data_IF_938205892206
#
_entry.id   IF_938205892206
#
_cell.length_a   1.000
_cell.length_b   1.000
_cell.length_c   1.000
_cell.angle_alpha   90.00
_cell.angle_beta   90.00
_cell.angle_gamma   90.00
#
_symmetry.space_group_name_H-M   'P 1'
#
loop_
_entity.id
_entity.type
_entity.pdbx_description
1 polymer ?
#
# COMPACT_ATOMS: atom_id res chain seq x y z
N UNK A 1 0.97 0.60 -3.00
CA UNK A 1 2.23 1.48 -2.99
C UNK A 1 3.43 0.78 -2.69
N UNK A 2 4.15 1.09 -3.88
CA UNK A 2 5.82 0.53 -3.70
C UNK A 2 6.36 1.68 -2.76
N UNK A 3 7.31 1.13 -1.70
CA UNK A 3 8.30 1.68 -1.01
C UNK A 3 9.57 1.76 -2.07
N UNK A 4 10.07 2.76 -2.11
CA UNK A 4 11.67 2.66 -3.41
C UNK A 4 12.10 3.79 -3.40
N UNK A 5 12.89 4.05 -2.55
CA UNK A 5 13.98 5.01 -2.65
C UNK A 5 15.43 4.93 -3.17
N UNK A 6 15.38 3.67 -3.99
CA UNK A 6 16.82 3.03 -4.73
C UNK A 6 17.30 2.70 -3.86
N UNK A 7 17.44 2.88 -2.40
CA UNK A 7 18.51 1.76 -1.39
C UNK A 7 17.38 0.50 -0.46
N UNK A 8 17.68 -0.93 -0.65
CA UNK A 8 17.01 -1.38 0.08
C UNK A 8 16.89 -1.44 1.59
N UNK A 9 18.12 -1.15 2.02
CA UNK A 9 17.96 -1.23 3.58
C UNK A 9 17.23 0.05 3.77
N UNK A 10 17.00 1.17 2.98
CA UNK A 10 16.23 2.49 3.50
C UNK A 10 14.61 1.90 3.36
N UNK A 11 14.28 1.36 1.86
CA UNK A 11 12.88 0.72 1.99
C UNK A 11 12.17 0.01 2.99
N UNK A 12 13.75 -1.49 3.64
CA UNK A 12 13.04 -1.96 4.70
C UNK A 12 12.79 -1.15 6.10
N UNK A 13 13.41 -0.34 6.18
CA UNK A 13 13.34 0.83 7.37
C UNK A 13 11.97 1.45 7.25
N UNK A 14 11.77 2.00 6.40
CA UNK A 14 10.16 2.40 5.67
C UNK A 14 9.57 1.64 6.09
N UNK A 15 9.55 0.42 5.40
CA UNK A 15 8.50 -0.72 5.18
C UNK A 15 8.16 -0.86 6.62
N UNK A 16 9.46 -1.22 7.53
CA UNK A 16 8.89 -1.97 9.03
C UNK A 16 8.26 -1.17 9.95
N UNK A 17 8.97 0.43 9.49
CA UNK A 17 8.39 1.77 10.57
C UNK A 17 6.43 1.44 9.95
N UNK A 18 6.12 1.79 8.97
CA UNK A 18 4.38 1.49 8.21
C UNK A 18 4.27 0.46 9.04
N UNK A 19 4.59 -0.56 9.00
CA UNK A 19 4.05 -2.25 9.58
C UNK A 19 3.92 -2.23 11.18
N UNK A 20 4.83 -1.40 11.93
CA UNK A 20 4.50 -1.33 13.02
C UNK A 20 3.56 -0.68 13.64
N UNK A 21 2.65 0.49 12.40
CA UNK A 21 1.50 0.83 12.79
C UNK A 21 0.16 0.04 11.55
N UNK A 22 0.78 -1.11 11.50
CA UNK A 22 -0.03 -1.84 10.68
C UNK A 22 -2.01 -1.54 10.83
N UNK A 23 -2.27 -2.28 12.02
CA UNK A 23 -3.82 -2.18 13.05
C UNK A 23 -4.59 -0.62 12.45
N UNK A 24 -3.56 0.31 13.20
CA UNK A 24 -3.98 1.46 13.29
C UNK A 24 -4.24 2.00 11.29
N UNK A 25 -3.58 1.77 10.45
CA UNK A 25 -3.30 1.81 9.09
C UNK A 25 -4.76 1.02 8.41
N UNK A 26 -4.60 -0.12 8.50
CA UNK A 26 -5.71 -1.18 8.08
C UNK A 26 -7.23 -0.85 8.48
N UNK A 27 -7.19 -0.20 9.83
CA UNK A 27 -8.61 0.39 10.19
C UNK A 27 -9.52 1.38 8.65
N UNK A 28 -8.63 1.95 8.54
CA UNK A 28 -8.70 2.86 7.49
C UNK A 28 -9.40 2.29 5.74
N UNK A 29 -9.25 0.71 6.00
CA UNK A 29 -8.95 0.48 4.43
C UNK A 29 -10.28 -0.93 4.73
N UNK A 30 -11.32 -0.77 3.57
CA UNK A 30 -12.64 -1.50 3.26
C UNK A 30 -12.04 -3.01 3.74
N UNK A 31 -10.87 -3.39 3.50
CA UNK A 31 -10.26 -4.89 3.48
C UNK A 31 -8.72 -4.51 4.05
N UNK A 32 -7.92 -5.72 4.79
CA UNK A 32 -6.33 -5.92 4.73
C UNK A 32 -5.99 -5.58 3.79
N UNK A 33 -4.74 -4.96 4.09
CA UNK A 33 -4.02 -4.52 2.93
C UNK A 33 -2.74 -5.81 3.04
N UNK A 34 -2.15 -6.22 1.95
CA UNK A 34 -0.71 -6.93 1.88
C UNK A 34 0.27 -6.37 1.98
N UNK A 35 1.24 -7.08 2.77
CA UNK A 35 2.51 -6.38 2.93
C UNK A 35 3.79 -7.49 2.51
N UNK A 36 4.31 -7.05 1.67
CA UNK A 36 4.99 -7.67 0.87
C UNK A 36 6.49 -7.06 0.93
N UNK A 37 7.54 -7.47 1.84
CA UNK A 37 8.35 -7.19 2.23
C UNK A 37 9.39 -7.24 0.67
N UNK A 38 9.42 -8.16 -0.13
CA UNK A 38 9.82 -8.55 -1.52
C UNK A 38 11.72 -8.76 -0.84
N UNK A 39 11.94 -9.96 0.05
CA UNK A 39 13.02 -10.13 0.49
C UNK A 39 13.96 -10.06 -0.97
N UNK A 40 13.97 -10.66 -2.07
CA UNK A 40 14.56 -10.58 -3.01
C UNK A 40 14.77 -9.93 -4.01
N UNK A 41 13.65 -8.57 -3.82
CA UNK A 41 13.89 -7.45 -4.69
C UNK A 41 14.31 -6.11 -3.80
N UNK A 42 14.47 -5.03 -4.53
CA UNK A 42 14.74 -4.08 -3.64
C UNK A 42 13.63 -2.68 -3.03
N UNK A 43 12.61 -3.27 -3.67
CA UNK A 43 11.41 -2.33 -3.06
C UNK A 43 10.36 -3.05 -2.85
N UNK A 44 9.62 -2.51 -1.29
CA UNK A 44 8.70 -3.17 -0.66
C UNK A 44 7.52 -2.72 -1.09
N UNK A 45 6.25 -3.80 -0.99
CA UNK A 45 4.94 -3.43 -1.13
C UNK A 45 3.82 -3.65 -0.14
N UNK A 46 2.74 -2.17 -0.50
CA UNK A 46 1.70 -3.01 0.46
C UNK A 46 0.54 -2.28 -0.52
N UNK A 47 -0.23 -3.39 -0.34
CA UNK A 47 -1.44 -3.58 -1.45
C UNK A 47 -2.71 -3.65 -1.06
N UNK A 48 -3.73 -2.97 -1.78
CA UNK A 48 -4.92 -3.54 -1.23
C UNK A 48 -5.78 -4.34 -2.84
N UNK A 49 -5.77 -5.47 -2.14
CA UNK A 49 -6.48 -6.63 -3.29
C UNK A 49 -8.41 -6.36 -3.24
N UNK A 50 -8.41 -6.66 -4.43
CA UNK A 50 -10.09 -6.94 -4.82
C UNK A 50 -10.68 -8.55 -5.44
N UNK A 51 -10.98 -9.11 -4.81
CA UNK A 51 -11.48 -10.69 -5.71
C UNK A 51 -12.35 -10.08 -7.01
N UNK A 52 -11.79 -10.72 -8.52
CA UNK A 52 -11.80 -10.65 -9.73
C UNK A 52 -11.35 -11.31 -10.79
N UNK A 53 -11.64 -11.22 -11.53
CA UNK A 53 -10.99 -12.06 -12.72
C UNK A 53 -10.59 -11.03 -13.83
N UNK A 54 -9.80 -11.38 -14.97
CA UNK A 54 -9.46 -10.19 -16.11
C UNK A 54 -10.51 -10.82 -16.89
N UNK A 55 -11.29 -10.25 -17.39
CA UNK A 55 -12.40 -10.39 -18.02
C UNK A 55 -13.91 -10.36 -17.19
N UNK A 56 -13.75 -9.62 -16.31
CA UNK A 56 -15.14 -9.24 -15.13
C UNK A 56 -15.40 -7.76 -15.83
N UNK A 57 -16.88 -8.14 -16.36
CA UNK A 57 -17.36 -6.63 -17.33
C UNK A 57 -17.67 -5.76 -16.49
N UNK A 58 -17.76 -5.28 -15.27
CA UNK A 58 -17.93 -4.28 -14.68
C UNK A 58 -16.87 -3.13 -14.58
N UNK A 59 -16.57 -2.44 -15.78
CA UNK A 59 -15.38 -2.08 -15.61
C UNK A 59 -15.53 -0.66 -14.28
N UNK A 60 -17.26 -0.17 -14.29
CA UNK A 60 -17.04 1.36 -13.51
C UNK A 60 -17.10 1.04 -12.11
N UNK A 61 -17.73 -0.60 -12.00
CA UNK A 61 -17.10 -0.62 -10.52
C UNK A 61 -15.46 -1.03 -9.93
N UNK A 62 -15.14 -1.08 -11.02
CA UNK A 62 -13.19 -2.00 -11.02
C UNK A 62 -12.63 -0.18 -10.93
N UNK A 63 -13.12 0.95 -12.04
CA UNK A 63 -12.67 2.32 -11.86
C UNK A 63 -12.54 2.97 -10.45
N UNK A 64 -13.89 2.34 -10.27
CA UNK A 64 -14.55 3.76 -8.64
C UNK A 64 -14.04 2.90 -7.46
N UNK A 65 -13.32 1.64 -7.54
CA UNK A 65 -12.51 0.85 -6.78
C UNK A 65 -11.54 1.50 -6.94
N UNK A 66 -11.07 1.52 -7.66
CA UNK A 66 -9.26 1.74 -8.29
C UNK A 66 -9.12 3.47 -7.35
N UNK A 67 -10.04 4.18 -8.10
CA UNK A 67 -10.16 5.36 -7.25
C UNK A 67 -10.41 5.85 -6.28
N UNK A 68 -10.83 4.96 -5.30
CA UNK A 68 -11.27 4.88 -3.79
C UNK A 68 -9.83 4.63 -3.18
N UNK A 69 -9.47 3.18 -3.99
CA UNK A 69 -8.49 3.04 -3.18
C UNK A 69 -7.25 4.00 -3.09
N UNK A 70 -6.64 4.50 -4.29
CA UNK A 70 -5.91 5.44 -4.46
C UNK A 70 -5.73 6.54 -3.53
N UNK A 71 -7.26 7.09 -3.60
CA UNK A 71 -7.47 8.29 -2.04
C UNK A 71 -7.01 8.19 -0.83
N UNK A 72 -7.36 6.45 -0.59
CA UNK A 72 -7.73 6.01 0.66
C UNK A 72 -6.07 5.76 1.14
N UNK A 73 -4.83 5.47 -0.38
CA UNK A 73 -3.40 5.44 -0.21
C UNK A 73 -3.02 6.83 0.56
N UNK A 74 -3.49 7.82 -0.75
CA UNK A 74 -2.60 9.54 -0.36
C UNK A 74 -3.60 9.70 1.03
N UNK A 75 -4.57 9.99 1.35
CA UNK A 75 -5.17 10.13 3.02
C UNK A 75 -4.39 9.73 3.89
N UNK A 76 -4.51 8.04 3.85
CA UNK A 76 -3.52 7.52 5.33
C UNK A 76 -2.03 7.58 5.02
N UNK A 77 -1.47 7.39 3.79
CA UNK A 77 0.35 7.18 3.69
C UNK A 77 0.68 8.65 3.53
N UNK A 78 0.69 9.55 2.73
CA UNK A 78 1.13 10.88 2.83
C UNK A 78 1.52 11.51 3.60
N UNK A 79 0.61 11.58 5.36
CA UNK A 79 0.99 11.88 6.26
C UNK A 79 1.95 11.20 7.28
N UNK A 80 1.90 10.07 7.10
CA UNK A 80 2.90 8.66 7.70
C UNK A 80 3.94 8.80 7.02
N UNK A 81 4.28 8.49 5.92
CA UNK A 81 5.66 9.22 5.11
C UNK A 81 6.14 10.47 5.10
N UNK A 82 5.68 11.66 5.78
CA UNK A 82 6.48 12.65 6.08
C UNK A 82 7.11 12.37 7.09
N UNK A 83 6.61 11.84 8.48
CA UNK A 83 7.27 11.07 9.71
C UNK A 83 8.72 10.20 9.27
N UNK A 84 8.39 9.16 8.41
CA UNK A 84 9.42 7.56 8.84
C UNK A 84 10.32 8.13 7.65
N UNK A 85 10.22 8.90 6.98
CA UNK A 85 11.39 9.15 5.65
C UNK A 85 11.36 10.70 5.81
N UNK A 86 12.77 10.20 7.01
CA UNK A 86 14.08 11.58 7.36
C UNK A 86 15.06 11.41 6.93
#
# INVERSE_FOLDING_TARGET
MSVDTGDKAANHRVFEALRAMRRDIEQHFPRALSWEDNVHRRACRIALYRPGRIGDDNIEELRAWFIRGLELFQEVFSPLLGRVVT
#
